data_IF_538529428276
#
_entry.id   IF_538529428276
#
_cell.length_a   1.000
_cell.length_b   1.000
_cell.length_c   1.000
_cell.angle_alpha   90.00
_cell.angle_beta   90.00
_cell.angle_gamma   90.00
#
_symmetry.space_group_name_H-M   'P 1'
#
loop_
_entity.id
_entity.type
_entity.pdbx_description
1 polymer ?
#
# COMPACT_ATOMS: atom_id res chain seq x y z
N UNK A 1 22.24 21.39 17.66
CA UNK A 1 22.61 22.08 18.99
C UNK A 1 23.74 21.09 19.87
N UNK A 2 22.54 20.69 20.59
CA UNK A 2 23.31 19.63 21.87
C UNK A 2 23.99 18.77 21.45
N UNK A 3 23.69 17.97 19.82
CA UNK A 3 24.70 17.06 19.90
C UNK A 3 26.03 17.75 19.44
N UNK A 4 25.62 19.07 18.60
CA UNK A 4 26.88 19.35 17.78
C UNK A 4 28.06 20.17 18.85
N UNK A 5 27.67 20.57 20.08
CA UNK A 5 28.33 20.75 21.38
C UNK A 5 29.05 20.39 21.98
N UNK A 6 28.50 18.79 22.10
CA UNK A 6 29.38 17.31 22.24
C UNK A 6 30.38 16.87 21.78
N UNK A 7 30.17 17.10 20.72
CA UNK A 7 31.47 17.04 19.31
C UNK A 7 32.67 17.84 19.47
N UNK A 8 32.12 19.12 20.28
CA UNK A 8 33.90 20.38 20.60
C UNK A 8 34.07 20.05 21.69
N UNK A 9 33.41 19.50 22.55
CA UNK A 9 33.64 19.13 24.19
C UNK A 9 32.67 18.13 24.80
N UNK A 10 33.41 16.77 24.92
CA UNK A 10 32.61 15.31 25.32
C UNK A 10 31.99 15.58 26.47
N UNK A 11 32.37 16.39 27.44
CA UNK A 11 32.18 16.54 28.73
C UNK A 11 31.24 17.52 28.91
N UNK A 12 30.76 18.36 28.47
CA UNK A 12 29.93 19.37 28.25
C UNK A 12 28.48 19.20 29.08
N UNK A 13 28.79 18.99 30.08
CA UNK A 13 27.78 18.80 31.35
C UNK A 13 26.23 19.05 30.91
N UNK A 14 26.01 20.80 30.42
CA UNK A 14 25.15 21.04 29.82
C UNK A 14 24.42 20.30 28.50
N UNK A 15 25.43 19.94 27.63
CA UNK A 15 24.91 19.68 26.99
C UNK A 15 24.27 18.08 26.54
N UNK A 16 25.16 17.29 27.84
CA UNK A 16 24.76 15.86 28.07
C UNK A 16 23.19 15.94 28.74
N UNK A 17 22.86 17.23 30.03
CA UNK A 17 21.47 17.32 30.17
C UNK A 17 21.09 17.43 29.37
N UNK A 18 21.10 18.81 28.60
CA UNK A 18 19.94 19.08 27.53
C UNK A 18 19.80 17.71 26.41
N UNK A 19 20.81 16.56 26.04
CA UNK A 19 20.50 15.93 25.14
C UNK A 19 19.52 14.68 25.71
N UNK A 20 20.09 14.46 27.03
CA UNK A 20 18.89 13.38 27.32
C UNK A 20 17.73 13.74 28.25
N UNK A 21 17.42 14.99 28.33
CA UNK A 21 16.12 15.81 28.11
C UNK A 21 15.26 15.62 26.89
N UNK A 22 16.10 15.73 25.92
CA UNK A 22 15.19 15.77 24.40
C UNK A 22 14.94 13.98 24.27
N UNK A 23 16.43 13.16 24.22
CA UNK A 23 16.25 12.09 24.27
C UNK A 23 14.32 11.40 24.60
N UNK A 24 14.40 11.70 26.37
CA UNK A 24 13.44 11.30 26.95
C UNK A 24 12.07 11.57 26.60
N UNK A 25 12.07 13.42 25.91
CA UNK A 25 10.76 13.45 25.09
C UNK A 25 10.61 13.15 24.48
N UNK A 26 11.25 12.69 23.44
CA UNK A 26 10.83 12.17 21.85
C UNK A 26 10.53 10.63 22.28
N UNK A 27 11.19 10.04 23.32
CA UNK A 27 10.42 8.64 23.71
C UNK A 27 11.84 7.53 23.25
N UNK A 28 12.69 8.25 23.14
CA UNK A 28 13.86 7.57 22.92
C UNK A 28 14.65 7.15 23.54
N UNK A 29 14.05 6.42 24.59
CA UNK A 29 14.35 5.49 25.66
C UNK A 29 15.41 4.90 25.99
N UNK A 30 16.08 3.87 25.13
CA UNK A 30 17.08 3.25 25.05
C UNK A 30 18.27 4.77 24.60
N UNK A 31 18.27 4.90 23.52
CA UNK A 31 19.27 5.87 23.47
C UNK A 31 19.91 7.39 24.65
N UNK A 32 18.58 7.64 25.30
CA UNK A 32 18.76 8.22 26.67
C UNK A 32 19.62 6.96 27.69
N UNK A 33 19.01 5.68 28.18
CA UNK A 33 19.73 4.79 29.30
C UNK A 33 20.87 4.79 28.54
N UNK A 34 21.80 4.34 27.34
CA UNK A 34 22.81 3.94 26.66
C UNK A 34 23.61 5.22 27.28
N UNK A 35 23.33 6.72 26.78
CA UNK A 35 23.98 8.12 27.39
C UNK A 35 24.09 8.13 28.83
N UNK A 36 23.12 7.75 29.71
CA UNK A 36 22.92 7.61 31.17
C UNK A 36 24.22 6.62 31.54
N UNK A 37 24.31 5.41 30.55
CA UNK A 37 25.07 4.60 31.47
C UNK A 37 26.54 4.97 30.90
N UNK A 38 26.70 5.17 29.86
CA UNK A 38 28.40 6.33 29.48
C UNK A 38 28.41 6.89 30.70
N UNK A 39 27.80 8.04 31.10
CA UNK A 39 28.03 9.05 32.32
C UNK A 39 28.06 8.22 33.51
N UNK A 40 27.67 7.42 33.45
CA UNK A 40 27.63 6.84 34.87
C UNK A 40 28.70 5.48 35.28
N UNK A 41 29.54 4.90 33.64
CA UNK A 41 30.61 4.05 33.89
C UNK A 41 31.84 5.29 33.96
N UNK A 42 31.98 5.93 33.43
CA UNK A 42 32.90 7.08 32.81
C UNK A 42 33.02 8.17 34.08
N UNK A 43 32.18 8.17 35.24
CA UNK A 43 32.04 9.08 36.04
C UNK A 43 32.97 8.78 36.95
N UNK A 44 34.20 9.66 37.65
CA UNK A 44 34.92 10.03 39.24
C UNK A 44 33.40 10.03 40.16
N UNK A 45 33.44 9.54 40.84
CA UNK A 45 32.54 9.71 42.41
C UNK A 45 32.33 11.11 42.26
N UNK A 46 33.10 11.85 42.04
CA UNK A 46 32.59 13.61 42.32
C UNK A 46 31.50 13.71 41.73
N UNK A 47 30.77 14.77 42.33
CA UNK A 47 29.08 14.88 42.87
C UNK A 47 29.00 16.07 41.65
N UNK A 48 29.28 15.64 40.82
CA UNK A 48 29.01 16.34 39.48
C UNK A 48 26.88 16.38 38.91
N UNK A 49 26.26 17.35 39.50
CA UNK A 49 24.43 17.67 38.85
C UNK A 49 24.22 16.67 37.98
N UNK A 50 24.98 16.50 36.54
CA UNK A 50 24.91 15.65 35.82
C UNK A 50 25.25 14.13 36.53
N UNK A 51 26.20 13.70 37.13
CA UNK A 51 25.39 12.02 37.49
C UNK A 51 24.68 12.05 38.40
N UNK A 52 24.53 12.97 39.74
CA UNK A 52 22.86 13.16 40.17
C UNK A 52 21.67 12.99 39.66
N UNK A 53 21.61 13.76 38.27
CA UNK A 53 20.61 13.56 37.32
C UNK A 53 20.37 12.26 36.92
N UNK A 54 21.38 11.47 36.16
CA UNK A 54 21.55 10.46 35.56
C UNK A 54 21.29 8.85 36.45
N UNK A 55 21.48 9.07 37.69
CA UNK A 55 21.35 8.17 38.78
C UNK A 55 19.68 7.94 39.24
N UNK A 56 18.88 8.97 39.18
CA UNK A 56 17.43 9.24 38.98
C UNK A 56 17.22 8.59 37.78
N UNK A 57 17.85 9.03 36.34
CA UNK A 57 17.14 8.72 35.15
C UNK A 57 16.81 7.29 34.87
N UNK A 58 18.38 6.33 35.15
CA UNK A 58 18.36 5.58 35.15
C UNK A 58 17.09 4.31 35.30
N UNK A 59 17.20 4.96 36.64
CA UNK A 59 15.88 4.30 37.17
C UNK A 59 14.33 4.21 36.20
N UNK A 60 14.01 5.99 36.29
CA UNK A 60 13.16 5.89 35.47
C UNK A 60 13.03 5.74 33.82
N UNK A 61 14.05 5.75 33.35
CA UNK A 61 14.50 5.11 31.97
C UNK A 61 13.89 3.46 31.97
N UNK A 62 14.77 2.78 32.86
CA UNK A 62 14.52 1.26 33.29
C UNK A 62 13.22 1.54 33.25
N UNK A 63 12.00 1.63 34.20
CA UNK A 63 10.45 1.46 34.32
C UNK A 63 10.13 1.72 33.39
N UNK A 64 10.19 3.03 32.23
CA UNK A 64 10.08 3.50 30.89
C UNK A 64 9.95 2.36 29.85
N UNK A 65 11.16 1.67 29.80
CA UNK A 65 11.66 0.44 29.02
C UNK A 65 10.68 -0.47 29.02
N UNK A 66 10.65 -1.07 30.48
CA UNK A 66 9.75 -2.05 30.73
C UNK A 66 8.38 -1.63 30.46
N UNK A 67 7.95 -1.08 30.59
CA UNK A 67 6.59 -0.76 30.59
C UNK A 67 6.61 -0.77 29.30
N UNK A 68 6.99 0.38 27.95
CA UNK A 68 7.18 0.27 26.23
C UNK A 68 7.45 -1.11 25.88
N UNK A 69 8.06 -2.25 26.88
CA UNK A 69 8.35 -3.27 26.25
C UNK A 69 7.06 -4.23 26.30
N UNK A 70 6.20 -4.12 27.88
CA UNK A 70 5.09 -4.85 28.24
C UNK A 70 3.66 -4.10 26.69
N UNK A 71 3.92 -2.63 26.92
CA UNK A 71 2.89 -2.19 25.65
C UNK A 71 3.74 -2.63 23.98
N UNK A 72 4.94 -3.15 23.68
CA UNK A 72 4.76 -3.61 22.24
C UNK A 72 4.43 -4.89 22.48
N UNK A 73 4.96 -5.36 23.96
CA UNK A 73 4.21 -6.79 24.11
C UNK A 73 3.12 -7.44 23.89
N UNK A 74 2.62 -6.66 24.25
CA UNK A 74 0.77 -6.64 24.55
C UNK A 74 -0.15 -6.02 22.89
N UNK A 75 0.92 -5.44 22.34
CA UNK A 75 0.42 -4.53 20.67
C UNK A 75 0.81 -6.08 20.17
N UNK A 76 2.15 -6.50 20.00
CA UNK A 76 2.39 -7.72 20.00
C UNK A 76 1.23 -8.99 19.51
N UNK A 77 0.69 -9.05 20.73
CA UNK A 77 -0.03 -10.58 21.09
C UNK A 77 -1.64 -9.63 20.77
N UNK A 78 -1.63 -8.70 20.44
CA UNK A 78 -2.93 -7.76 20.17
C UNK A 78 -3.10 -8.09 18.34
N UNK A 79 -1.67 -7.52 17.27
CA UNK A 79 -1.66 -7.27 16.00
C UNK A 79 -1.50 -9.23 15.88
N UNK A 80 -0.47 -10.33 17.04
CA UNK A 80 -0.19 -11.46 16.91
C UNK A 80 -1.95 -12.55 16.67
N UNK A 81 -3.43 -11.73 16.90
CA UNK A 81 -4.06 -12.35 16.30
C UNK A 81 -4.56 -11.60 14.60
N UNK A 82 -4.32 -10.79 14.18
CA UNK A 82 -4.28 -10.32 13.05
C UNK A 82 -2.99 -10.44 11.75
N UNK A 83 -1.81 -10.71 12.45
CA UNK A 83 -0.54 -11.04 11.98
C UNK A 83 -0.05 -12.64 12.27
N UNK A 84 -0.75 -13.00 10.71
CA UNK A 84 -0.18 -14.45 10.26
C UNK A 84 1.13 -14.61 9.56
N UNK A 85 1.49 -15.14 9.64
CA UNK A 85 3.49 -15.93 9.07
C UNK A 85 3.05 -15.62 7.30
N UNK A 86 1.96 -15.62 6.86
CA UNK A 86 1.69 -15.16 5.30
C UNK A 86 1.72 -14.26 4.60
N UNK A 87 2.27 -13.22 5.45
CA UNK A 87 2.37 -12.25 4.42
C UNK A 87 2.57 -11.15 3.48
N UNK A 88 2.20 -10.55 2.40
CA UNK A 88 2.37 -10.30 1.14
C UNK A 88 3.23 -8.86 1.74
N UNK A 89 4.56 -8.67 1.14
CA UNK A 89 5.28 -7.55 1.26
C UNK A 89 4.89 -6.24 0.65
N UNK A 90 5.36 -5.17 0.66
CA UNK A 90 4.80 -4.05 -0.26
C UNK A 90 5.58 -2.55 -0.35
N UNK A 91 5.94 -2.55 -1.21
CA UNK A 91 6.89 -1.08 -1.26
C UNK A 91 6.04 0.39 -1.10
N UNK A 92 6.81 0.77 -0.70
CA UNK A 92 6.23 2.17 0.76
C UNK A 92 7.16 3.03 -0.01
N UNK A 93 6.83 4.71 -0.04
CA UNK A 93 7.58 5.97 0.26
C UNK A 93 7.70 6.37 1.31
N UNK A 94 8.67 6.31 2.26
CA UNK A 94 8.66 6.85 3.33
C UNK A 94 8.85 8.53 3.28
N UNK A 95 8.35 9.25 2.81
CA UNK A 95 8.21 10.69 2.73
C UNK A 95 7.49 10.80 1.51
N UNK A 96 6.76 12.08 1.76
CA UNK A 96 6.20 12.68 1.03
C UNK A 96 6.85 13.57 -0.02
N UNK A 97 6.51 12.88 -1.77
CA UNK A 97 7.36 13.87 -2.57
C UNK A 97 6.80 15.10 -3.16
N UNK A 98 8.03 16.25 -3.91
CA UNK A 98 7.48 17.64 -4.16
C UNK A 98 6.27 17.50 -4.95
N UNK A 99 5.39 18.57 -4.97
CA UNK A 99 4.75 18.97 -5.72
C UNK A 99 5.04 19.26 -6.97
N UNK A 100 6.36 20.65 -7.14
CA UNK A 100 7.07 21.11 -8.22
C UNK A 100 8.59 20.52 -7.97
N UNK A 101 9.19 20.53 -8.76
CA UNK A 101 10.60 20.47 -8.89
C UNK A 101 11.32 20.52 -10.19
N UNK A 102 12.38 21.72 -9.79
CA UNK A 102 13.29 22.18 -10.91
C UNK A 102 14.38 21.63 -11.21
N UNK A 103 14.32 21.70 -12.64
CA UNK A 103 14.93 20.95 -13.62
C UNK A 103 16.91 20.78 -13.28
N UNK A 104 17.37 19.51 -13.04
CA UNK A 104 18.63 19.45 -12.52
C UNK A 104 18.95 19.79 -11.09
N UNK A 105 17.98 20.24 -10.32
CA UNK A 105 17.71 20.02 -8.49
C UNK A 105 17.25 18.58 -7.91
N UNK A 106 17.96 18.77 -6.94
CA UNK A 106 18.50 17.23 -6.06
C UNK A 106 16.78 17.15 -5.15
N UNK A 107 16.30 15.92 -5.12
CA UNK A 107 15.15 16.27 -3.66
C UNK A 107 15.20 14.67 -3.46
N UNK A 108 14.91 14.48 -1.82
CA UNK A 108 15.31 13.07 -1.00
C UNK A 108 14.23 12.59 -1.11
N UNK A 109 14.45 10.93 -1.82
CA UNK A 109 13.34 10.07 -1.45
C UNK A 109 14.01 9.02 -0.48
N UNK A 110 13.23 8.31 0.57
CA UNK A 110 12.56 7.57 1.20
C UNK A 110 12.19 6.51 0.68
N UNK A 111 12.64 5.29 0.30
CA UNK A 111 11.78 4.21 0.40
C UNK A 111 11.65 2.99 1.28
N UNK A 112 11.03 2.12 1.76
CA UNK A 112 10.64 1.24 2.18
C UNK A 112 9.40 -0.24 1.89
N UNK A 113 10.06 -1.26 2.53
CA UNK A 113 9.20 -2.28 2.02
C UNK A 113 8.53 -2.95 3.18
N UNK A 114 7.68 -3.24 3.30
CA UNK A 114 7.18 -3.94 4.76
C UNK A 114 5.73 -4.85 4.49
N UNK A 115 5.28 -5.40 5.41
CA UNK A 115 3.97 -6.12 5.40
C UNK A 115 2.57 -4.99 5.16
N UNK A 116 1.71 -5.63 5.65
CA UNK A 116 0.27 -4.63 5.11
C UNK A 116 -0.08 -3.51 6.26
N UNK A 117 1.05 -3.69 7.31
CA UNK A 117 0.90 -2.66 8.19
C UNK A 117 2.19 -1.71 8.39
N UNK A 118 3.48 -1.95 7.20
CA UNK A 118 4.25 -1.56 7.24
C UNK A 118 5.25 -1.75 7.98
N UNK A 119 5.72 -2.87 8.45
CA UNK A 119 6.41 -3.57 9.33
C UNK A 119 7.67 -4.64 8.53
N UNK A 120 8.61 -4.51 8.18
CA UNK A 120 9.52 -5.55 7.69
C UNK A 120 10.29 -6.23 8.78
N UNK A 121 10.01 -7.81 8.68
CA UNK A 121 11.14 -8.61 9.45
C UNK A 121 12.35 -9.50 8.51
N UNK A 122 13.62 -8.86 9.06
CA UNK A 122 14.71 -9.77 8.16
C UNK A 122 14.42 -11.58 7.52
N UNK A 123 14.27 -11.88 8.66
CA UNK A 123 13.12 -13.36 8.23
C UNK A 123 12.82 -13.82 6.88
N UNK A 124 12.37 -12.74 6.82
CA UNK A 124 11.17 -12.71 5.43
C UNK A 124 12.24 -12.74 3.99
N UNK A 125 13.78 -12.52 3.97
CA UNK A 125 14.32 -12.56 3.42
C UNK A 125 15.04 -13.73 3.46
N UNK A 126 15.73 -14.78 3.08
CA UNK A 126 16.32 -15.45 2.69
C UNK A 126 17.77 -15.58 2.85
N UNK A 127 18.56 -16.20 3.67
CA UNK A 127 20.04 -15.71 3.73
C UNK A 127 21.00 -15.84 2.55
N UNK A 128 21.34 -14.53 2.47
CA UNK A 128 22.44 -14.46 0.84
C UNK A 128 21.70 -13.70 -0.14
N UNK A 129 20.24 -13.62 -0.23
CA UNK A 129 19.32 -12.76 -0.64
C UNK A 129 19.09 -11.23 -0.92
N UNK A 130 18.87 -10.45 -1.61
CA UNK A 130 18.84 -9.06 -2.03
C UNK A 130 17.78 -9.01 -2.21
N UNK A 131 16.83 -7.88 -1.98
CA UNK A 131 15.80 -7.24 -2.33
C UNK A 131 16.38 -5.99 -2.91
N UNK A 132 15.67 -5.83 -4.68
CA UNK A 132 16.30 -4.44 -5.63
C UNK A 132 15.50 -3.98 -5.91
N UNK A 133 15.06 -2.75 -5.62
CA UNK A 133 13.66 -1.96 -6.34
C UNK A 133 14.56 -1.74 -7.64
N UNK A 134 13.72 -0.87 -8.23
CA UNK A 134 14.11 0.38 -9.60
C UNK A 134 13.29 1.60 -9.27
N UNK A 135 14.01 2.58 -9.60
CA UNK A 135 13.26 3.72 -9.68
C UNK A 135 13.01 4.29 -10.76
N UNK A 136 12.34 4.59 -11.24
CA UNK A 136 11.57 5.13 -12.38
C UNK A 136 10.60 6.55 -12.20
N UNK A 137 10.70 7.13 -13.95
CA UNK A 137 10.39 7.98 -14.04
C UNK A 137 8.58 8.18 -14.88
N UNK A 138 7.67 8.09 -14.51
CA UNK A 138 6.08 7.50 -15.55
C UNK A 138 5.43 8.83 -16.00
N UNK A 139 5.19 8.59 -17.09
CA UNK A 139 4.97 9.61 -17.77
C UNK A 139 5.68 10.81 -18.62
N UNK A 140 7.01 10.09 -18.32
CA UNK A 140 8.07 10.87 -19.25
C UNK A 140 7.75 10.83 -21.06
N UNK A 141 7.31 11.91 -21.60
CA UNK A 141 6.25 11.52 -22.51
C UNK A 141 7.84 11.48 -23.95
N UNK A 142 7.93 10.20 -24.30
CA UNK A 142 8.98 10.29 -25.49
C UNK A 142 10.68 9.96 -25.30
N UNK A 143 10.49 9.53 -23.41
CA UNK A 143 11.99 9.80 -22.55
C UNK A 143 12.60 11.54 -22.92
N UNK A 144 11.72 12.46 -23.06
CA UNK A 144 12.93 14.17 -22.96
C UNK A 144 13.02 13.85 -21.63
N UNK A 145 12.85 13.03 -20.46
CA UNK A 145 13.15 13.52 -19.00
C UNK A 145 14.03 11.95 -18.85
N UNK A 146 14.87 11.83 -17.99
CA UNK A 146 15.70 10.88 -17.18
C UNK A 146 16.08 11.71 -15.91
N UNK A 147 16.18 10.45 -14.67
CA UNK A 147 16.72 10.83 -13.45
C UNK A 147 18.07 10.49 -13.86
N UNK A 148 18.68 11.64 -12.91
CA UNK A 148 20.04 11.19 -12.10
C UNK A 148 20.28 10.96 -10.98
N UNK A 149 20.94 10.04 -10.29
CA UNK A 149 20.94 9.36 -9.48
C UNK A 149 22.09 10.08 -8.25
N UNK A 150 21.79 10.25 -7.09
CA UNK A 150 23.04 10.93 -5.86
C UNK A 150 23.10 9.41 -5.06
N UNK A 151 24.15 9.35 -4.43
CA UNK A 151 24.10 8.93 -2.93
C UNK A 151 23.71 9.76 -1.68
N UNK A 152 23.61 9.92 -0.84
CA UNK A 152 23.16 10.53 0.13
C UNK A 152 24.55 11.48 0.50
N UNK A 153 24.32 12.76 0.86
CA UNK A 153 25.20 13.58 1.33
C UNK A 153 25.64 13.02 2.90
N UNK A 154 26.42 12.34 3.24
CA UNK A 154 26.89 11.80 4.74
C UNK A 154 26.79 10.42 4.66
N UNK A 155 27.96 9.61 5.12
CA UNK A 155 28.04 8.31 5.38
C UNK A 155 27.69 8.70 7.07
N UNK A 156 26.74 8.62 8.02
CA UNK A 156 26.59 8.72 9.37
C UNK A 156 25.89 7.33 9.71
N UNK A 157 26.57 6.95 10.57
CA UNK A 157 26.72 5.89 11.68
C UNK A 157 25.72 5.00 11.81
N UNK A 158 24.96 3.96 10.25
CA UNK A 158 24.47 2.75 10.09
C UNK A 158 25.29 1.87 9.14
N UNK A 159 26.02 0.69 9.59
CA UNK A 159 27.03 -0.37 8.35
C UNK A 159 25.88 -0.78 7.52
N UNK A 160 24.63 -0.32 6.79
CA UNK A 160 23.65 -0.74 6.33
C UNK A 160 23.41 0.01 5.23
N UNK A 161 24.42 -0.01 4.35
CA UNK A 161 24.43 0.88 2.72
C UNK A 161 23.38 0.77 2.08
N UNK A 162 22.15 1.04 2.23
CA UNK A 162 21.35 1.40 1.50
C UNK A 162 21.92 2.63 -0.16
N UNK A 163 22.09 2.05 -1.36
CA UNK A 163 22.31 2.76 -2.58
C UNK A 163 21.45 2.37 -3.70
N UNK A 164 21.59 3.82 -4.74
CA UNK A 164 20.79 4.01 -5.71
C UNK A 164 21.74 4.14 -6.85
N UNK A 165 22.05 3.06 -7.78
CA UNK A 165 23.24 3.03 -9.19
C UNK A 165 22.89 4.18 -9.96
N UNK A 166 23.52 4.34 -11.15
CA UNK A 166 23.94 5.66 -11.75
C UNK A 166 22.26 5.18 -12.98
N UNK A 167 22.01 3.48 -12.74
CA UNK A 167 20.83 3.38 -13.45
C UNK A 167 19.22 3.41 -13.00
N UNK A 168 19.28 3.41 -11.38
CA UNK A 168 18.35 3.78 -10.69
C UNK A 168 17.63 2.42 -9.85
N UNK A 169 18.78 1.56 -9.94
CA UNK A 169 19.27 0.41 -9.03
C UNK A 169 18.66 0.49 -8.01
N UNK A 170 18.42 0.61 -6.57
CA UNK A 170 18.39 0.66 -5.56
C UNK A 170 18.14 -0.46 -4.74
N UNK A 171 19.78 -0.60 -3.56
CA UNK A 171 19.90 -1.71 -2.78
C UNK A 171 19.29 -1.55 -1.62
N UNK A 172 18.12 -2.27 -0.44
CA UNK A 172 17.63 -1.90 0.36
C UNK A 172 18.75 -2.57 1.53
N UNK A 173 18.97 -1.69 2.59
CA UNK A 173 19.73 -2.44 3.74
C UNK A 173 18.56 -3.60 4.27
N UNK A 174 19.37 -3.88 5.78
CA UNK A 174 19.03 -4.61 6.35
C UNK A 174 17.95 -5.03 6.97
N UNK A 175 17.10 -3.38 7.18
CA UNK A 175 15.99 -2.98 7.39
C UNK A 175 14.97 -2.56 6.46
N UNK A 176 15.38 -3.20 5.32
CA UNK A 176 14.47 -2.95 4.40
C UNK A 176 13.96 -1.64 3.82
N UNK A 177 14.65 -0.88 3.48
CA UNK A 177 14.92 0.52 3.77
C UNK A 177 15.73 0.82 2.80
N UNK A 178 15.88 2.26 2.24
CA UNK A 178 16.40 2.54 1.21
C UNK A 178 16.26 4.18 0.98
N UNK A 179 17.38 5.41 1.32
CA UNK A 179 17.45 6.72 1.24
C UNK A 179 18.19 7.43 -0.02
N UNK A 180 17.83 7.90 -1.04
CA UNK A 180 18.56 8.45 -2.09
C UNK A 180 18.20 9.66 -2.53
N UNK A 181 18.82 10.56 -3.23
CA UNK A 181 18.66 11.90 -3.99
C UNK A 181 18.82 11.45 -5.28
N UNK A 182 17.47 11.95 -6.08
CA UNK A 182 17.19 12.28 -7.63
C UNK A 182 16.91 13.64 -7.75
N UNK A 183 17.24 13.68 -9.13
CA UNK A 183 17.17 15.14 -10.09
C UNK A 183 16.45 14.73 -11.24
N UNK A 184 15.53 15.39 -11.44
CA UNK A 184 15.10 15.40 -12.76
C UNK A 184 16.15 16.23 -14.10
N UNK A 185 16.14 15.75 -15.18
CA UNK A 185 17.27 16.75 -16.33
C UNK A 185 16.51 15.84 -17.43
N UNK A 186 16.36 16.75 -18.89
CA UNK A 186 16.46 17.01 -19.74
C UNK A 186 17.35 15.66 -20.54
N UNK A 187 16.71 14.80 -21.46
CA UNK A 187 17.43 13.87 -22.33
C UNK A 187 17.77 14.37 -23.87
N UNK A 188 19.02 14.52 -23.95
CA UNK A 188 19.28 15.30 -25.70
C UNK A 188 20.10 16.53 -25.01
N UNK A 189 19.98 17.23 -26.41
CA UNK A 189 20.87 18.60 -26.48
C UNK A 189 20.41 19.63 -26.78
N UNK A 190 18.79 19.67 -26.92
CA UNK A 190 17.98 20.90 -27.60
C UNK A 190 17.59 21.32 -25.93
N UNK A 191 18.01 22.68 -25.54
CA UNK A 191 17.51 23.26 -24.27
C UNK A 191 16.26 24.23 -24.25
N UNK A 192 15.48 24.42 -25.37
CA UNK A 192 14.25 25.10 -25.25
C UNK A 192 12.83 24.09 -24.76
N UNK A 193 12.69 24.56 -23.39
CA UNK A 193 11.42 24.05 -22.86
C UNK A 193 10.43 24.64 -22.97
N UNK A 194 9.71 24.02 -23.51
CA UNK A 194 8.31 24.86 -23.86
C UNK A 194 6.94 23.72 -22.95
N UNK A 195 6.27 24.09 -21.52
CA UNK A 195 5.46 23.43 -21.32
C UNK A 195 5.69 22.08 -19.91
N UNK A 196 5.37 22.65 -19.12
CA UNK A 196 5.00 21.54 -17.58
C UNK A 196 3.49 20.47 -18.60
N UNK A 197 4.16 19.19 -17.91
CA UNK A 197 4.07 18.25 -17.50
C UNK A 197 3.98 17.52 -16.75
N UNK A 198 3.25 16.87 -16.10
CA UNK A 198 3.16 16.34 -14.70
C UNK A 198 3.56 14.87 -15.32
N UNK A 199 4.64 14.41 -14.40
CA UNK A 199 4.93 13.22 -14.27
C UNK A 199 4.69 13.01 -12.61
N UNK A 200 5.68 11.41 -12.37
CA UNK A 200 5.26 10.92 -11.32
C UNK A 200 6.82 10.11 -10.92
N UNK A 201 6.85 9.75 -9.90
CA UNK A 201 8.12 8.86 -9.41
C UNK A 201 7.62 7.45 -9.25
N UNK A 202 8.18 6.47 -10.39
CA UNK A 202 7.46 5.21 -9.62
C UNK A 202 8.88 4.05 -9.10
N UNK A 203 8.57 3.26 -8.07
CA UNK A 203 9.37 2.80 -7.85
C UNK A 203 8.76 0.91 -7.52
N UNK A 204 9.56 -0.03 -8.60
CA UNK A 204 9.04 -1.52 -8.58
C UNK A 204 10.09 -2.50 -7.90
N UNK A 205 10.13 -3.30 -8.38
CA UNK A 205 10.61 -4.60 -8.36
C UNK A 205 12.18 -4.27 -9.38
N UNK A 206 12.84 -4.92 -8.99
CA UNK A 206 14.19 -5.05 -9.95
C UNK A 206 14.16 -6.73 -10.58
N UNK A 207 14.50 -6.49 -11.85
CA UNK A 207 14.46 -7.90 -12.36
C UNK A 207 15.85 -8.73 -11.84
N UNK A 208 16.80 -8.02 -11.49
CA UNK A 208 18.05 -9.04 -10.96
C UNK A 208 17.26 -9.47 -9.44
N UNK A 209 15.99 -8.92 -9.15
CA UNK A 209 15.80 -9.91 -7.66
C UNK A 209 15.34 -11.22 -7.91
N UNK A 210 16.17 -11.89 -7.47
CA UNK A 210 15.86 -13.59 -7.37
C UNK A 210 14.65 -14.12 -6.78
N UNK A 211 14.22 -13.19 -6.06
CA UNK A 211 12.93 -13.63 -4.76
C UNK A 211 11.43 -13.68 -5.40
N UNK A 212 10.53 -14.78 -5.58
CA UNK A 212 9.59 -14.34 -6.21
C UNK A 212 8.26 -13.59 -5.33
N UNK A 213 8.35 -12.28 -5.29
CA UNK A 213 7.82 -11.28 -4.00
C UNK A 213 7.05 -10.52 -4.47
N UNK A 214 5.46 -10.91 -4.27
CA UNK A 214 4.55 -9.80 -4.94
C UNK A 214 4.76 -8.13 -4.74
N UNK A 215 5.95 -7.83 -5.02
CA UNK A 215 5.86 -6.06 -4.32
C UNK A 215 5.71 -5.43 -5.44
N UNK A 216 3.89 -4.86 -5.97
CA UNK A 216 3.44 -4.14 -6.01
C UNK A 216 4.39 -2.52 -6.24
N UNK A 217 4.23 -2.30 -7.64
CA UNK A 217 4.70 -0.44 -7.52
C UNK A 217 4.06 0.22 -6.94
N UNK A 218 4.96 1.04 -5.79
CA UNK A 218 4.82 2.42 -6.10
C UNK A 218 5.18 3.40 -6.50
N UNK A 219 3.90 4.42 -6.80
CA UNK A 219 4.07 6.06 -7.75
C UNK A 219 3.35 6.77 -6.75
N UNK A 220 4.60 7.60 -6.82
CA UNK A 220 4.12 9.12 -6.33
C UNK A 220 2.41 10.00 -6.41
N UNK A 221 2.65 10.97 -5.50
CA UNK A 221 1.67 11.85 -6.39
C UNK A 221 2.35 12.10 -7.49
N UNK A 222 1.54 12.96 -8.43
CA UNK A 222 1.67 14.03 -9.51
C UNK A 222 3.20 15.32 -9.30
N UNK A 223 4.07 15.52 -9.81
CA UNK A 223 4.53 16.66 -9.53
C UNK A 223 4.86 17.20 -11.15
N UNK A 224 5.22 18.79 -10.94
CA UNK A 224 5.27 19.39 -11.89
C UNK A 224 7.12 19.62 -12.21
N UNK A 225 7.38 18.87 -13.35
CA UNK A 225 8.79 19.60 -13.88
C UNK A 225 8.46 21.47 -14.28
N UNK A 226 10.23 22.06 -13.79
CA UNK A 226 10.08 23.51 -13.57
C UNK A 226 11.22 24.17 -14.03
N UNK A 227 11.23 25.01 -14.78
CA UNK A 227 12.54 25.41 -15.39
C UNK A 227 13.75 25.34 -14.42
N UNK A 228 15.03 25.08 -14.92
CA UNK A 228 15.93 25.51 -13.52
C UNK A 228 16.01 26.95 -12.82
N UNK A 229 16.29 26.92 -11.37
CA UNK A 229 16.30 28.11 -10.78
C UNK A 229 14.78 28.52 -10.41
N UNK A 230 13.61 27.77 -10.70
CA UNK A 230 12.58 28.29 -10.02
C UNK A 230 12.89 27.38 -8.42
N UNK A 231 11.37 27.81 -7.52
CA UNK A 231 11.58 26.95 -6.37
C UNK A 231 11.02 25.22 -6.55
N UNK A 232 11.79 24.72 -5.30
CA UNK A 232 11.19 22.97 -5.28
C UNK A 232 10.06 23.28 -3.96
N UNK A 233 8.90 22.90 -4.30
CA UNK A 233 8.03 23.31 -3.84
C UNK A 233 7.64 21.64 -3.20
N UNK A 234 7.35 21.97 -1.83
CA UNK A 234 6.74 20.36 -1.08
C UNK A 234 5.36 19.86 -1.65
N UNK A 235 5.63 18.75 -1.60
CA UNK A 235 3.99 18.10 -1.87
C UNK A 235 3.15 18.69 -0.27
N UNK A 236 1.54 18.02 -0.58
CA UNK A 236 0.90 17.95 0.24
C UNK A 236 -0.35 16.99 -0.27
N UNK A 237 -1.04 16.30 1.03
CA UNK A 237 -1.93 15.47 0.67
C UNK A 237 -3.10 15.35 0.50
N UNK A 238 -3.16 16.56 0.88
CA UNK A 238 -4.93 17.13 0.42
C UNK A 238 -5.63 16.18 1.94
N UNK A 239 -7.39 16.42 1.56
CA UNK A 239 -8.32 16.12 2.38
C UNK A 239 -8.07 14.41 2.67
N UNK A 240 -7.85 14.17 1.55
CA UNK A 240 -7.80 12.22 1.26
C UNK A 240 -6.80 11.95 2.44
N UNK A 241 -5.58 12.81 2.29
CA UNK A 241 -4.34 12.28 3.09
C UNK A 241 -3.62 10.83 2.28
N UNK A 242 -3.78 11.16 1.09
CA UNK A 242 -2.91 10.25 0.51
C UNK A 242 -1.46 10.85 -0.01
N UNK A 243 -0.19 9.83 -0.06
CA UNK A 243 0.86 9.92 -0.12
C UNK A 243 1.19 9.25 -1.66
N UNK A 244 0.44 8.17 -1.90
CA UNK A 244 1.25 7.22 -3.17
C UNK A 244 -0.13 6.68 -3.48
N UNK A 245 0.30 6.17 -4.78
CA UNK A 245 -0.65 5.03 -4.98
C UNK A 245 -0.05 3.72 -5.56
N UNK A 246 -0.98 2.60 -5.22
CA UNK A 246 -0.32 1.78 -6.29
C UNK A 246 -0.66 1.56 -7.54
N UNK A 247 0.79 0.62 -8.36
CA UNK A 247 -0.07 0.80 -9.85
C UNK A 247 -0.32 -0.77 -9.91
N UNK A 248 -1.28 -1.28 -10.35
CA UNK A 248 -1.79 -2.76 -10.46
C UNK A 248 -2.22 -3.20 -12.28
N UNK A 249 -0.82 -4.01 -12.55
CA UNK A 249 -0.91 -4.43 -13.61
C UNK A 249 -2.05 -5.87 -13.72
N UNK A 250 -3.16 -5.53 -14.38
CA UNK A 250 -3.97 -6.80 -14.75
C UNK A 250 -4.25 -7.23 -16.36
N UNK A 251 -4.00 -8.79 -16.27
CA UNK A 251 -4.33 -9.26 -17.27
C UNK A 251 -5.51 -8.51 -18.26
N UNK A 252 -5.00 -8.15 -19.46
CA UNK A 252 -6.14 -7.80 -21.00
C UNK A 252 -6.73 -6.48 -20.67
N UNK A 253 -5.73 -5.64 -19.83
CA UNK A 253 -5.57 -4.43 -19.76
C UNK A 253 -4.17 -3.92 -20.32
N UNK A 254 -4.40 -2.75 -21.18
CA UNK A 254 -2.75 -2.15 -21.60
C UNK A 254 -2.22 -1.35 -20.93
N UNK A 255 -2.99 -0.95 -19.50
CA UNK A 255 -2.41 0.22 -18.79
C UNK A 255 -2.89 -0.33 -17.27
N UNK A 256 -1.60 0.18 -16.37
CA UNK A 256 -2.15 -0.59 -14.76
C UNK A 256 -3.25 0.24 -14.53
N UNK A 257 -3.75 -0.38 -13.16
CA UNK A 257 -5.09 0.71 -12.67
C UNK A 257 -3.86 1.43 -11.91
N UNK A 258 -3.95 2.62 -11.37
CA UNK A 258 -3.79 3.29 -10.01
C UNK A 258 -4.96 3.32 -9.03
N UNK A 259 -4.06 2.89 -7.91
CA UNK A 259 -4.81 3.08 -6.81
C UNK A 259 -4.70 3.96 -5.82
N UNK A 260 -4.74 5.30 -5.03
CA UNK A 260 -4.27 5.83 -4.24
C UNK A 260 -4.67 4.78 -2.77
N UNK A 261 -3.68 4.88 -1.35
CA UNK A 261 -3.65 4.01 -0.92
C UNK A 261 -4.08 5.48 0.60
N UNK A 262 -5.32 4.97 1.73
CA UNK A 262 -5.09 6.56 2.41
C UNK A 262 -4.88 5.11 3.82
N UNK A 263 -4.34 4.65 4.12
CA UNK A 263 -4.49 3.73 5.39
C UNK A 263 -4.67 4.37 7.02
N UNK A 264 -3.78 5.34 6.75
CA UNK A 264 -4.15 6.35 7.68
C UNK A 264 -5.54 7.11 8.32
N UNK A 265 -5.95 7.26 7.41
CA UNK A 265 -7.35 8.19 7.85
C UNK A 265 -8.38 6.63 7.51
N UNK A 266 -8.52 6.35 6.51
CA UNK A 266 -9.63 4.73 6.98
C UNK A 266 -8.90 3.78 7.17
N UNK A 267 -7.68 3.12 7.56
CA UNK A 267 -7.45 1.82 8.08
C UNK A 267 -7.74 1.11 7.43
N UNK A 268 -8.59 -0.24 7.47
CA UNK A 268 -8.10 -1.15 6.27
C UNK A 268 -9.84 -0.92 5.27
N UNK A 269 -10.22 0.49 5.17
CA UNK A 269 -11.18 0.91 3.65
C UNK A 269 -9.85 1.61 2.75
N UNK A 270 -8.85 2.12 3.59
CA UNK A 270 -7.71 2.65 3.02
C UNK A 270 -6.73 1.55 1.90
N UNK A 271 -6.94 0.74 1.93
CA UNK A 271 -5.94 -0.26 1.78
C UNK A 271 -6.21 -1.46 0.68
N UNK A 272 -5.56 -1.69 -0.27
CA UNK A 272 -5.55 -2.87 -1.22
C UNK A 272 -5.36 -4.27 -0.67
N UNK A 273 -6.34 -5.25 -0.75
CA UNK A 273 -6.20 -6.54 0.00
C UNK A 273 -6.07 -7.81 -0.98
N UNK A 274 -5.69 -8.75 -0.95
CA UNK A 274 -5.50 -10.18 -1.60
C UNK A 274 -6.58 -10.17 -2.65
N UNK A 275 -7.78 -10.77 -1.88
CA UNK A 275 -8.99 -10.98 -2.49
C UNK A 275 -9.40 -10.49 -3.47
N UNK A 276 -8.84 -9.09 -3.74
CA UNK A 276 -9.28 -8.38 -5.04
C UNK A 276 -8.55 -8.41 -6.24
N UNK A 277 -7.31 -8.90 -6.13
CA UNK A 277 -6.07 -9.32 -6.93
C UNK A 277 -6.86 -10.80 -7.81
N UNK A 278 -6.90 -12.21 -6.75
CA UNK A 278 -8.00 -12.66 -7.45
C UNK A 278 -9.47 -13.01 -8.06
N UNK A 279 -9.93 -11.77 -7.63
CA UNK A 279 -11.41 -11.78 -8.13
C UNK A 279 -11.25 -11.40 -9.69
N UNK A 280 -10.23 -9.87 -9.76
CA UNK A 280 -9.93 -9.74 -11.29
C UNK A 280 -9.28 -10.23 -11.95
N UNK A 281 -8.87 -11.50 -11.65
CA UNK A 281 -7.72 -12.49 -12.32
C UNK A 281 -8.85 -13.49 -12.57
N UNK A 282 -9.36 -13.80 -12.08
CA UNK A 282 -11.06 -14.95 -12.46
C UNK A 282 -11.47 -13.95 -13.49
N UNK A 283 -11.90 -12.53 -13.05
CA UNK A 283 -12.94 -12.12 -14.33
C UNK A 283 -12.36 -11.52 -15.46
N UNK A 284 -10.75 -11.56 -15.49
CA UNK A 284 -10.19 -11.05 -16.47
C UNK A 284 -10.04 -12.90 -17.92
N UNK A 285 -10.40 -13.85 -17.02
CA UNK A 285 -10.18 -15.08 -18.11
C UNK A 285 -12.11 -15.13 -18.58
N UNK A 286 -13.01 -14.42 -18.05
CA UNK A 286 -14.49 -14.21 -17.82
C UNK A 286 -15.04 -13.34 -17.96
N UNK A 287 -14.54 -12.51 -19.51
CA UNK A 287 -15.16 -11.46 -20.06
C UNK A 287 -16.41 -11.49 -19.93
N UNK A 288 -17.35 -12.34 -20.38
CA UNK A 288 -18.40 -12.92 -21.41
C UNK A 288 -19.34 -12.26 -20.16
N UNK A 289 -19.08 -12.83 -18.84
CA UNK A 289 -19.94 -12.10 -17.41
C UNK A 289 -19.85 -11.26 -16.77
N UNK A 290 -19.25 -9.67 -17.66
CA UNK A 290 -18.74 -8.78 -17.33
C UNK A 290 -19.56 -7.57 -18.81
N UNK A 291 -18.71 -7.72 -19.77
CA UNK A 291 -19.19 -6.74 -21.41
C UNK A 291 -20.84 -6.63 -21.10
N UNK A 292 -21.40 -5.55 -20.86
CA UNK A 292 -22.61 -4.59 -21.24
C UNK A 292 -23.64 -4.98 -19.84
N UNK A 293 -23.15 -6.13 -19.00
CA UNK A 293 -23.35 -6.10 -17.23
C UNK A 293 -23.49 -4.97 -16.79
N UNK A 294 -24.60 -5.35 -15.71
CA UNK A 294 -25.06 -4.15 -14.62
C UNK A 294 -24.14 -4.86 -13.38
N UNK A 295 -23.07 -4.71 -12.90
CA UNK A 295 -22.23 -4.50 -11.70
C UNK A 295 -22.66 -3.98 -10.93
N UNK A 296 -22.65 -4.41 -9.26
CA UNK A 296 -22.45 -4.19 -8.27
C UNK A 296 -21.24 -4.62 -7.27
N UNK A 297 -20.26 -3.69 -6.69
CA UNK A 297 -19.47 -4.05 -6.31
C UNK A 297 -19.72 -3.66 -4.41
N UNK A 298 -20.05 -4.88 -3.71
CA UNK A 298 -20.11 -4.51 -1.76
C UNK A 298 -18.83 -4.85 -1.08
N UNK A 299 -18.63 -3.13 -0.54
CA UNK A 299 -16.98 -2.81 0.16
C UNK A 299 -16.11 -3.26 -0.31
N UNK A 300 -16.31 -1.97 -1.69
CA UNK A 300 -15.01 -2.20 -2.83
C UNK A 300 -13.56 -1.18 -2.40
N UNK A 301 -14.04 -0.35 -0.53
CA UNK A 301 -12.74 0.19 -0.52
C UNK A 301 -11.80 0.61 -1.49
N UNK A 302 -10.37 0.48 -2.49
CA UNK A 302 -9.68 1.10 -3.32
C UNK A 302 -10.69 1.10 -4.81
N UNK A 303 -11.72 -0.29 -4.69
CA UNK A 303 -12.39 0.08 -5.77
C UNK A 303 -11.59 -0.81 -6.82
N UNK A 304 -10.73 -1.59 -6.95
CA UNK A 304 -9.82 -2.45 -7.52
C UNK A 304 -11.03 -3.55 -8.95
N UNK A 305 -11.90 -3.96 -8.49
CA UNK A 305 -12.58 -5.23 -9.19
C UNK A 305 -13.60 -4.22 -9.51
N UNK A 306 -14.22 -3.28 -9.36
CA UNK A 306 -14.68 -2.83 -10.02
C UNK A 306 -14.47 -1.64 -10.93
N UNK A 307 -13.61 -1.34 -10.72
CA UNK A 307 -12.17 0.03 -11.60
C UNK A 307 -12.06 -0.89 -12.61
N UNK A 308 -11.52 -2.44 -12.66
CA UNK A 308 -11.61 -3.52 -13.49
C UNK A 308 -12.49 -3.82 -13.91
N UNK A 309 -13.89 -4.20 -13.74
CA UNK A 309 -15.11 -4.24 -14.60
C UNK A 309 -15.62 -3.40 -15.45
N UNK A 310 -15.75 -2.46 -14.97
CA UNK A 310 -15.99 -0.73 -15.62
C UNK A 310 -14.91 -0.90 -17.16
N UNK A 311 -13.81 -0.96 -16.82
CA UNK A 311 -12.32 -1.03 -18.05
C UNK A 311 -12.61 -2.53 -18.72
N UNK A 312 -13.50 -3.21 -18.36
CA UNK A 312 -13.94 -4.82 -19.47
C UNK A 312 -15.17 -4.40 -19.65
N UNK A 313 -15.75 -3.20 -20.34
CA UNK A 313 -16.74 -2.28 -20.83
C UNK A 313 -17.98 -3.10 -19.63
N UNK A 314 -18.14 -3.34 -18.65
CA UNK A 314 -19.07 -3.54 -17.43
C UNK A 314 -20.12 -2.31 -17.35
N UNK A 315 -21.26 -1.75 -16.80
CA UNK A 315 -22.10 -0.93 -16.13
C UNK A 315 -21.87 -0.76 -14.59
N UNK A 316 -20.81 -0.19 -14.10
CA UNK A 316 -20.54 -0.57 -12.38
C UNK A 316 -20.72 0.33 -11.88
N UNK A 317 -21.26 0.22 -10.59
CA UNK A 317 -21.62 0.44 -9.37
C UNK A 317 -20.98 0.11 -7.79
N UNK A 318 -19.81 1.13 -8.04
CA UNK A 318 -18.92 0.68 -6.45
C UNK A 318 -19.52 1.12 -5.59
N UNK A 319 -19.80 0.33 -4.25
CA UNK A 319 -20.35 0.89 -2.42
C UNK A 319 -19.39 0.46 -1.83
N UNK A 320 -19.19 1.20 -0.55
CA UNK A 320 -19.08 1.19 0.25
C UNK A 320 -19.42 2.14 1.27
N UNK A 321 -18.99 2.42 1.99
CA UNK A 321 -19.33 2.85 3.58
C UNK A 321 -19.35 4.60 3.40
N UNK A 322 -20.10 5.57 4.01
CA UNK A 322 -19.87 6.55 3.57
C UNK A 322 -18.36 7.66 3.90
N UNK A 323 -17.48 7.32 4.47
CA UNK A 323 -15.93 7.56 4.60
C UNK A 323 -15.14 6.98 3.89
N UNK A 324 -15.54 6.46 2.92
CA UNK A 324 -14.75 5.72 2.02
C UNK A 324 -15.18 6.07 0.37
N UNK A 325 -16.28 6.83 0.27
CA UNK A 325 -16.93 6.97 -0.75
C UNK A 325 -15.54 8.38 -1.64
N UNK A 326 -15.40 9.20 -0.69
CA UNK A 326 -14.55 10.01 -1.53
C UNK A 326 -13.33 9.85 -2.05
N UNK A 327 -12.33 8.59 -1.28
CA UNK A 327 -11.01 7.93 -1.86
C UNK A 327 -11.52 7.42 -2.96
N UNK A 328 -12.86 6.18 -2.47
CA UNK A 328 -13.30 5.32 -3.76
C UNK A 328 -13.39 6.32 -5.51
N UNK A 329 -14.35 7.23 -4.94
CA UNK A 329 -14.34 8.58 -6.29
C UNK A 329 -13.36 9.31 -6.84
N UNK A 330 -11.94 9.17 -6.02
CA UNK A 330 -10.45 9.83 -6.38
C UNK A 330 -9.97 8.83 -7.16
N UNK A 331 -9.98 7.42 -6.44
CA UNK A 331 -9.73 6.44 -7.58
C UNK A 331 -10.39 6.55 -9.02
N UNK A 332 -11.66 6.53 -8.92
CA UNK A 332 -12.44 6.72 -10.04
C UNK A 332 -11.69 7.61 -11.23
N UNK A 333 -11.62 8.42 -10.71
CA UNK A 333 -11.23 9.95 -11.42
C UNK A 333 -9.59 9.44 -11.88
N UNK A 334 -9.21 8.75 -10.99
CA UNK A 334 -7.43 8.86 -11.50
C UNK A 334 -7.21 7.62 -12.90
N UNK A 335 -8.75 6.86 -12.69
CA UNK A 335 -8.15 5.75 -13.76
C UNK A 335 -9.46 5.93 -15.52
N UNK A 336 -10.20 6.99 -14.94
CA UNK A 336 -10.76 7.29 -16.13
C UNK A 336 -11.39 8.50 -16.74
N UNK A 337 -10.13 9.63 -16.56
CA UNK A 337 -10.04 11.14 -16.67
C UNK A 337 -9.72 11.21 -18.49
N UNK A 338 -10.32 12.97 -18.88
CA UNK A 338 -10.45 12.51 -19.79
C UNK A 338 -8.75 12.56 -21.29
N UNK A 339 -7.56 12.81 -20.48
CA UNK A 339 -6.55 12.80 -20.75
C UNK A 339 -6.10 11.13 -21.29
N UNK A 340 -6.74 10.50 -20.14
CA UNK A 340 -6.87 8.87 -20.55
C UNK A 340 -7.36 8.53 -21.85
N UNK A 341 -8.55 8.97 -22.41
CA UNK A 341 -9.32 9.13 -23.05
C UNK A 341 -8.81 9.65 -24.59
N UNK A 342 -7.85 10.61 -24.59
CA UNK A 342 -7.12 11.29 -25.49
C UNK A 342 -6.13 10.73 -26.41
N UNK A 343 -5.65 10.05 -25.58
CA UNK A 343 -4.51 9.03 -26.09
C UNK A 343 -5.87 7.55 -26.34
N UNK A 344 -5.97 7.13 -27.54
CA UNK A 344 -6.82 6.33 -27.95
C UNK A 344 -6.72 5.39 -27.61
N UNK A 345 -6.28 4.89 -26.16
CA UNK A 345 -5.99 3.61 -26.05
C UNK A 345 -7.37 2.85 -25.32
N UNK A 346 -8.08 3.81 -24.42
CA UNK A 346 -9.34 3.37 -24.00
C UNK A 346 -10.40 3.26 -24.80
N UNK A 347 -10.00 3.76 -26.29
CA UNK A 347 -11.12 3.17 -27.47
C UNK A 347 -11.09 1.85 -28.20
N UNK A 348 -9.35 1.28 -27.68
CA UNK A 348 -8.75 0.28 -29.09
C UNK A 348 -9.05 -1.18 -27.97
N UNK A 349 -9.95 -1.38 -26.58
CA UNK A 349 -9.80 -2.51 -26.18
C UNK A 349 -10.64 -3.46 -26.40
N UNK A 350 -12.03 -2.72 -26.64
CA UNK A 350 -13.48 -3.27 -26.93
C UNK A 350 -13.88 -2.89 -28.23
N UNK A 351 -13.82 -4.24 -29.10
CA UNK A 351 -14.77 -3.91 -30.20
C UNK A 351 -16.30 -4.00 -30.05
N UNK A 352 -16.45 -2.70 -29.73
CA UNK A 352 -17.77 -2.98 -30.04
C UNK A 352 -18.95 -2.14 -28.45
N UNK A 353 -17.95 -1.52 -27.66
CA UNK A 353 -18.67 -0.76 -26.68
C UNK A 353 -17.88 0.25 -26.01
N UNK A 354 -18.37 1.62 -25.96
CA UNK A 354 -18.12 2.69 -24.85
C UNK A 354 -18.03 2.15 -24.00
N UNK A 355 -16.73 2.28 -23.43
CA UNK A 355 -16.74 2.51 -21.24
C UNK A 355 -17.20 2.94 -21.04
N UNK A 356 -17.75 2.66 -19.75
CA UNK A 356 -18.58 3.03 -19.16
C UNK A 356 -18.45 4.12 -17.84
N UNK A 357 -18.57 5.33 -17.67
CA UNK A 357 -17.83 5.63 -16.31
C UNK A 357 -18.69 5.08 -15.05
N UNK A 358 -17.70 4.33 -14.04
CA UNK A 358 -18.59 3.88 -12.73
C UNK A 358 -18.98 4.89 -12.13
N UNK A 359 -19.92 4.38 -11.33
CA UNK A 359 -20.19 5.44 -10.13
C UNK A 359 -20.07 4.67 -8.67
N UNK A 360 -19.63 5.49 -7.53
CA UNK A 360 -19.46 5.39 -6.09
C UNK A 360 -20.49 5.59 -5.59
N UNK A 361 -21.12 4.56 -5.05
CA UNK A 361 -22.54 5.22 -4.01
C UNK A 361 -22.47 4.70 -2.51
N UNK A 362 -23.00 5.41 -2.13
CA UNK A 362 -23.08 4.86 -0.25
C UNK A 362 -23.80 4.08 -0.33
N UNK A 363 -23.59 3.20 0.54
CA UNK A 363 -24.40 2.10 1.38
C UNK A 363 -23.84 1.24 2.55
N UNK A 364 -24.41 1.29 3.05
CA UNK A 364 -23.74 0.87 4.73
C UNK A 364 -24.39 -0.63 4.03
N UNK A 365 -24.07 -1.51 4.77
CA UNK A 365 -24.50 -3.40 4.64
C UNK A 365 -25.77 -3.21 5.72
N UNK A 366 -27.46 -4.07 5.30
CA UNK A 366 -28.25 -4.00 6.27
C UNK A 366 -29.42 -3.15 6.05
N UNK A 367 -28.60 -1.97 5.32
CA UNK A 367 -29.40 -0.54 4.95
C UNK A 367 -30.41 -1.00 3.69
N UNK A 368 -31.81 -0.41 3.25
CA UNK A 368 -32.26 -1.00 1.80
C UNK A 368 -31.51 -0.70 0.80
N UNK A 369 -31.59 -1.02 -0.58
CA UNK A 369 -30.29 -0.54 -1.50
C UNK A 369 -30.87 0.59 -2.78
N UNK A 370 -31.75 2.26 -1.78
CA UNK A 370 -32.44 2.89 -2.84
C UNK A 370 -31.94 2.98 -3.55
N UNK A 371 -30.51 3.66 -3.65
CA UNK A 371 -30.07 4.03 -5.08
C UNK A 371 -29.21 3.32 -5.97
N UNK A 372 -29.52 2.16 -5.68
CA UNK A 372 -28.70 0.79 -6.16
C UNK A 372 -29.32 0.32 -7.18
N UNK A 373 -29.09 0.04 -8.50
CA UNK A 373 -29.69 -1.45 -9.23
C UNK A 373 -30.21 -1.96 -8.80
N UNK A 374 -31.83 -2.05 -8.87
CA UNK A 374 -32.70 -2.96 -8.12
C UNK A 374 -32.65 -4.05 -8.54
N UNK A 375 -32.04 -4.57 -9.80
CA UNK A 375 -31.32 -6.29 -10.09
C UNK A 375 -30.35 -6.06 -10.99
N UNK A 376 -29.13 -6.01 -10.39
CA UNK A 376 -27.66 -6.19 -10.85
C UNK A 376 -27.48 -7.31 -11.58
N UNK A 377 -26.95 -7.86 -12.76
CA UNK A 377 -26.60 -9.13 -13.49
C UNK A 377 -25.64 -9.92 -12.61
N UNK A 378 -24.30 -8.99 -11.73
CA UNK A 378 -23.55 -9.60 -11.38
C UNK A 378 -23.47 -8.72 -10.11
N UNK A 379 -22.93 -9.40 -8.99
CA UNK A 379 -22.67 -8.91 -7.72
C UNK A 379 -21.41 -9.20 -7.03
N UNK A 380 -20.24 -8.59 -6.78
CA UNK A 380 -18.82 -8.93 -6.47
C UNK A 380 -18.26 -8.24 -5.34
N UNK A 381 -17.81 -9.28 -4.88
CA UNK A 381 -17.72 -8.98 -3.41
C UNK A 381 -16.20 -9.74 -3.03
N UNK A 382 -15.29 -8.59 -2.36
CA UNK A 382 -14.13 -9.13 -2.07
C UNK A 382 -13.50 -8.82 -0.58
N UNK A 383 -13.05 -9.93 -0.15
CA UNK A 383 -12.67 -9.56 1.82
C UNK A 383 -13.70 -8.77 2.43
N UNK A 384 -14.73 -8.90 2.45
CA UNK A 384 -15.81 -8.68 3.49
C UNK A 384 -16.58 -9.02 4.30
N UNK A 385 -15.92 -10.22 4.22
CA UNK A 385 -16.36 -11.60 5.86
C UNK A 385 -15.40 -11.31 6.77
N UNK A 386 -14.96 -10.39 7.44
CA UNK A 386 -13.80 -9.96 8.57
C UNK A 386 -14.75 -9.35 9.79
N UNK A 387 -15.94 -9.34 9.81
CA UNK A 387 -16.15 -8.63 11.06
C UNK A 387 -17.54 -9.40 11.40
N UNK A 388 -17.71 -9.74 12.91
CA UNK A 388 -19.47 -10.49 13.19
C UNK A 388 -20.34 -9.42 12.72
N UNK A 389 -19.92 -8.28 13.29
CA UNK A 389 -20.62 -7.62 13.87
C UNK A 389 -21.59 -7.51 11.79
N UNK A 390 -20.75 -7.27 10.88
CA UNK A 390 -21.15 -7.00 9.43
C UNK A 390 -21.90 -8.35 8.55
N UNK A 391 -21.82 -9.60 9.42
CA UNK A 391 -22.80 -10.66 8.99
C UNK A 391 -23.91 -10.64 8.48
N UNK A 392 -24.52 -10.21 9.25
CA UNK A 392 -25.99 -10.55 9.31
C UNK A 392 -26.48 -9.04 8.03
N UNK A 393 -25.80 -8.16 8.60
CA UNK A 393 -26.28 -6.87 7.41
C UNK A 393 -25.99 -6.97 6.03
N UNK A 394 -24.89 -7.84 6.18
CA UNK A 394 -24.14 -8.48 4.82
C UNK A 394 -25.14 -8.80 4.15
N UNK A 395 -25.71 -10.00 4.67
CA UNK A 395 -26.48 -10.98 4.00
C UNK A 395 -27.72 -10.38 3.85
N UNK A 396 -28.54 -9.38 4.42
CA UNK A 396 -29.28 -8.38 4.03
C UNK A 396 -29.22 -7.73 3.20
N UNK A 397 -28.16 -7.35 2.85
CA UNK A 397 -27.80 -6.23 1.37
C UNK A 397 -27.94 -7.18 0.39
N UNK A 398 -27.19 -8.87 0.32
CA UNK A 398 -27.41 -9.57 -0.65
C UNK A 398 -28.71 -10.28 -0.84
N UNK A 399 -29.63 -10.37 0.02
CA UNK A 399 -31.00 -10.92 0.01
C UNK A 399 -31.81 -9.60 -1.17
N UNK A 400 -31.38 -8.43 -0.47
CA UNK A 400 -32.18 -7.25 -1.17
C UNK A 400 -31.85 -7.17 -2.73
N UNK A 401 -30.59 -7.62 -3.22
CA UNK A 401 -29.86 -7.06 -4.34
C UNK A 401 -29.95 -7.79 -5.23
N UNK A 402 -29.75 -9.33 -4.94
CA UNK A 402 -29.85 -10.78 -5.82
C UNK A 402 -31.25 -11.18 -5.15
N UNK A 403 -32.27 -10.61 -5.63
CA UNK A 403 -33.30 -10.58 -5.50
C UNK A 403 -34.46 -12.15 -6.53
N UNK A 404 -33.14 -11.96 -7.49
CA UNK A 404 -33.61 -13.40 -8.52
C UNK A 404 -32.47 -14.16 -8.84
N UNK A 405 -33.16 -15.03 -9.24
CA UNK A 405 -31.78 -16.29 -9.05
C UNK A 405 -30.82 -16.13 -10.77
N UNK A 406 -31.40 -15.08 -11.39
CA UNK A 406 -30.41 -15.28 -12.57
C UNK A 406 -29.10 -14.55 -12.05
N UNK A 407 -28.89 -12.89 -11.01
CA UNK A 407 -28.19 -12.28 -10.46
C UNK A 407 -26.90 -13.61 -9.70
N UNK A 408 -26.10 -13.23 -10.36
CA UNK A 408 -24.54 -14.25 -10.29
C UNK A 408 -23.55 -13.33 -8.69
N UNK A 409 -23.65 -13.92 -8.22
CA UNK A 409 -23.05 -13.33 -6.97
C UNK A 409 -21.38 -14.09 -6.98
N UNK A 410 -20.37 -13.22 -6.90
CA UNK A 410 -18.70 -13.63 -6.97
C UNK A 410 -18.18 -13.49 -5.70
N UNK A 411 -17.91 -13.84 -4.47
CA UNK A 411 -17.23 -13.59 -4.06
C UNK A 411 -15.89 -14.52 -3.52
N UNK A 412 -14.80 -13.24 -3.62
CA UNK A 412 -13.30 -13.87 -3.04
C UNK A 412 -13.13 -13.47 -1.58
N UNK A 413 -12.74 -14.52 -0.84
CA UNK A 413 -12.76 -14.69 0.51
C UNK A 413 -11.43 -15.18 1.36
N UNK A 414 -10.62 -14.52 1.94
CA UNK A 414 -9.80 -14.61 2.84
C UNK A 414 -9.95 -14.82 4.35
N UNK A 415 -9.54 -16.26 4.74
CA UNK A 415 -10.10 -16.85 5.97
C UNK A 415 -9.66 -16.03 7.07
N UNK A 416 -9.76 -14.85 8.18
CA UNK A 416 -9.37 -14.22 9.04
C UNK A 416 -9.74 -14.36 10.39
N UNK A 417 -11.03 -14.53 10.37
CA UNK A 417 -11.76 -14.69 11.68
C UNK A 417 -12.43 -15.97 11.51
N UNK A 418 -12.47 -16.83 13.17
CA UNK A 418 -12.45 -17.64 13.33
C UNK A 418 -14.43 -18.00 13.55
N UNK A 419 -15.14 -16.66 13.81
CA UNK A 419 -16.50 -16.73 13.19
C UNK A 419 -17.20 -17.00 12.05
N UNK A 420 -16.43 -16.79 11.22
CA UNK A 420 -16.95 -16.67 9.72
C UNK A 420 -18.15 -17.38 9.31
N UNK A 421 -17.81 -18.90 9.69
CA UNK A 421 -19.28 -20.22 9.92
C UNK A 421 -20.27 -19.24 10.26
N UNK A 422 -20.52 -18.32 10.64
CA UNK A 422 -21.90 -17.68 10.99
C UNK A 422 -22.47 -17.09 10.09
N UNK A 423 -21.87 -16.59 9.37
CA UNK A 423 -21.73 -15.74 8.06
C UNK A 423 -22.42 -16.48 7.14
N UNK A 424 -21.86 -17.63 6.67
CA UNK A 424 -21.94 -19.16 5.91
C UNK A 424 -23.82 -19.82 6.23
N UNK A 425 -23.89 -19.72 7.68
CA UNK A 425 -25.18 -20.53 8.51
C UNK A 425 -26.13 -19.50 7.68
N UNK A 426 -25.69 -18.02 8.05
CA UNK A 426 -27.17 -17.01 7.99
C UNK A 426 -27.45 -17.11 6.20
N UNK A 427 -25.96 -17.23 5.38
CA UNK A 427 -26.44 -17.15 3.94
C UNK A 427 -26.88 -18.45 3.45
N UNK A 428 -26.56 -19.33 3.99
CA UNK A 428 -27.48 -20.64 3.94
C UNK A 428 -28.81 -21.00 3.72
N UNK A 429 -29.63 -20.23 4.58
CA UNK A 429 -30.76 -20.14 4.49
C UNK A 429 -31.72 -19.52 3.16
N UNK A 430 -31.04 -18.17 2.50
CA UNK A 430 -31.44 -17.49 0.95
C UNK A 430 -30.96 -18.39 -0.12
N UNK A 431 -29.10 -18.35 -0.10
CA UNK A 431 -28.79 -18.82 -1.17
C UNK A 431 -28.13 -20.50 -1.03
N UNK A 432 -27.37 -20.81 -2.30
CA UNK A 432 -26.32 -21.56 -2.31
C UNK A 432 -25.16 -21.11 -2.50
N UNK A 433 -24.19 -21.54 -2.00
CA UNK A 433 -22.49 -21.04 -2.33
C UNK A 433 -22.12 -22.31 -2.34
N UNK A 434 -21.30 -22.28 -3.38
CA UNK A 434 -20.23 -23.21 -4.20
C UNK A 434 -18.88 -22.74 -4.26
N UNK A 435 -18.33 -22.92 -3.57
CA UNK A 435 -16.36 -23.22 -3.61
C UNK A 435 -15.79 -23.59 -5.32
N UNK A 436 -15.33 -22.65 -5.93
CA UNK A 436 -14.56 -23.32 -7.12
C UNK A 436 -12.87 -23.24 -6.99
N UNK A 437 -12.76 -24.31 -7.52
CA UNK A 437 -11.28 -24.40 -7.86
C UNK A 437 -10.60 -23.17 -9.32
N UNK A 438 -10.73 -22.16 -8.45
CA UNK A 438 -10.12 -21.00 -9.44
C UNK A 438 -8.41 -21.25 -9.85
N UNK A 439 -8.00 -22.01 -8.93
CA UNK A 439 -6.95 -21.99 -9.69
C UNK A 439 -6.54 -23.04 -10.84
N UNK A 440 -7.44 -23.69 -10.76
CA UNK A 440 -7.71 -24.84 -12.12
C UNK A 440 -7.68 -24.36 -13.63
N UNK A 441 -8.29 -23.03 -13.41
CA UNK A 441 -8.31 -22.11 -14.46
C UNK A 441 -7.41 -21.03 -15.01
N UNK A 442 -6.26 -21.69 -14.18
CA UNK A 442 -4.86 -20.67 -14.53
C UNK A 442 -3.93 -21.54 -14.76
N UNK A 443 -4.26 -23.20 -15.50
CA UNK A 443 -3.03 -24.12 -15.79
C UNK A 443 -2.11 -23.77 -17.02
N UNK A 444 -2.14 -22.72 -17.01
CA UNK A 444 -0.40 -22.74 -18.05
C UNK A 444 0.23 -22.21 -17.10
N UNK A 445 0.65 -22.28 -15.93
CA UNK A 445 1.19 -21.40 -14.67
C UNK A 445 2.12 -22.83 -14.13
N UNK A 446 3.44 -22.24 -13.73
CA UNK A 446 4.52 -23.33 -13.49
C UNK A 446 4.70 -23.59 -11.94
N UNK A 447 4.89 -24.61 -11.57
CA UNK A 447 4.91 -25.58 -10.21
C UNK A 447 5.95 -24.65 -9.53
N UNK A 448 5.79 -24.42 -7.86
CA UNK A 448 6.34 -24.12 -6.98
C UNK A 448 7.28 -25.01 -6.29
N UNK A 449 8.41 -24.34 -5.56
CA UNK A 449 9.23 -25.55 -4.81
C UNK A 449 8.73 -24.97 -3.05
N UNK A 450 8.93 -25.87 -2.27
CA UNK A 450 8.94 -25.60 -0.97
C UNK A 450 9.90 -25.31 -0.31
N UNK A 451 10.28 -23.74 0.18
CA UNK A 451 11.33 -23.38 1.44
C UNK A 451 11.09 -22.42 1.14
N UNK A 452 10.98 -22.00 2.60
CA UNK A 452 10.70 -21.11 3.44
C UNK A 452 11.00 -19.76 3.15
N UNK A 453 10.15 -18.50 3.16
CA UNK A 453 10.02 -17.03 2.47
C UNK A 453 8.79 -16.74 2.89
N UNK A 454 8.49 -15.45 2.34
CA UNK A 454 6.66 -14.83 2.63
C UNK A 454 6.24 -15.81 0.74
N UNK A 455 4.91 -16.40 1.11
CA UNK A 455 4.66 -16.58 -0.05
C UNK A 455 4.77 -16.33 -1.47
N UNK A 456 5.10 -16.69 -3.12
CA UNK A 456 5.06 -16.50 -3.70
C UNK A 456 3.67 -15.71 -4.08
N UNK A 457 3.36 -14.97 -5.34
CA UNK A 457 2.08 -14.55 -5.35
C UNK A 457 1.13 -15.67 -5.65
N UNK A 458 1.77 -16.71 -5.92
CA UNK A 458 0.70 -17.84 -6.21
C UNK A 458 0.21 -18.51 -5.01
N UNK A 459 1.58 -18.73 -3.93
CA UNK A 459 0.95 -19.31 -2.64
C UNK A 459 0.00 -17.86 -1.79
N UNK A 460 0.14 -16.84 -1.91
CA UNK A 460 -0.68 -16.32 -1.44
C UNK A 460 -1.97 -16.27 -2.00
N UNK A 461 -2.52 -16.37 -3.06
CA UNK A 461 -3.23 -16.39 -3.64
C UNK A 461 -4.26 -17.86 -3.42
N UNK A 462 -3.34 -18.54 -2.69
CA UNK A 462 -4.24 -19.77 -2.75
C UNK A 462 -5.04 -20.07 -1.53
N UNK A 463 -4.89 -19.68 -0.44
CA UNK A 463 -5.42 -19.14 0.86
C UNK A 463 -7.06 -18.12 0.22
N UNK A 464 -6.82 -17.73 -0.91
CA UNK A 464 -8.02 -17.10 -1.09
C UNK A 464 -8.94 -18.02 -1.48
N UNK A 465 -10.22 -18.16 -1.15
CA UNK A 465 -11.31 -19.13 -1.85
C UNK A 465 -12.44 -18.46 -2.54
N UNK A 466 -12.53 -18.69 -3.86
CA UNK A 466 -13.95 -18.12 -4.66
C UNK A 466 -14.76 -18.85 -4.55
N UNK A 467 -15.85 -18.22 -4.62
CA UNK A 467 -17.16 -18.66 -4.11
C UNK A 467 -18.06 -17.70 -5.15
N UNK A 468 -19.25 -19.01 -5.84
CA UNK A 468 -20.38 -18.63 -6.80
C UNK A 468 -20.77 -18.63 -5.84
N UNK A 469 -22.05 -17.76 -5.74
CA UNK A 469 -23.42 -17.74 -5.12
C UNK A 469 -24.52 -17.39 -5.52
N UNK A 470 -25.83 -18.11 -5.52
CA UNK A 470 -26.89 -18.48 -6.34
C UNK A 470 -28.00 -18.39 -5.51
N UNK A 471 -29.26 -17.56 -5.82
CA UNK A 471 -30.38 -17.08 -4.41
C UNK A 471 -31.38 -18.79 -4.47
N UNK A 472 -31.37 -19.47 -4.08
CA UNK A 472 -32.19 -20.43 -3.65
C UNK A 472 -33.61 -20.46 -4.82
N UNK A 473 -33.98 -21.16 -5.20
CA UNK A 473 -35.69 -20.83 -5.86
C UNK A 473 -36.22 -21.26 -4.56
N UNK A 474 -37.19 -20.30 -4.60
CA UNK A 474 -38.64 -20.99 -3.63
C UNK A 474 -38.90 -22.18 -3.73
N UNK A 475 -38.98 -23.36 -3.28
CA UNK A 475 -39.83 -24.49 -3.22
C UNK A 475 -41.24 -24.82 -3.70
#
# INVERSE_FOLDING_TARGET
>A
DATESLKHNAENEKALLRKLVALENLERFEAALQLVDKVLDNGEKNVSTVFQYCVAARRRLRKNLARDREVAASEVKQMGKMVHDKQQLRINFGCLLPSQVPLGQFFDVNVNIGNEFGLFRRDYVKNGEHIYLQCLLRNSTAGRYKLVFQDPFESSDVGDTSCADVNGKITLNNRGKASFRVAVVVAGENKQCSVTKTVALEVRAHAASTAAWNLFPVVSLPFTIVPAGSELREGITGDLGVHCCRAVSMPGLQHDILLAESPGNLGIGGKLWDSCLVLTRYLAARREVLVGKRVVELGSGLGLVGIFCAMLGARVTLTDMKEVIPLLEYNIRLNFSEETTADNTLQSSVKGGAVALPVAREHLWGEPPHDLPVQPDVLVLSDVVYDPEGYAPLVSSLEALAASPETLVLMAHRSRNPMEHQFFELLSQTFSCEQIDWLSTEKSAPKLSVAGGPPSAEQALQDVKFFVIRRLVAQ
#
